data_IF_406735326023
#
_entry.id   IF_406735326023
#
_cell.length_a   1.000
_cell.length_b   1.000
_cell.length_c   1.000
_cell.angle_alpha   90.00
_cell.angle_beta   90.00
_cell.angle_gamma   90.00
#
_symmetry.space_group_name_H-M   'P 1'
#
loop_
_entity.id
_entity.type
_entity.pdbx_description
1 polymer ?
#
# COMPACT_ATOMS: atom_id res chain seq x y z
N UNK A 1 -12.62 -29.10 20.12
CA UNK A 1 -13.85 -28.90 19.55
C UNK A 1 -13.31 -29.05 18.00
N UNK A 2 -14.25 -29.57 17.10
CA UNK A 2 -13.95 -29.81 16.09
C UNK A 2 -14.41 -28.94 14.84
N UNK A 3 -13.00 -28.56 14.06
CA UNK A 3 -13.22 -26.97 13.30
C UNK A 3 -13.59 -27.72 11.71
N UNK A 4 -14.55 -27.04 11.11
CA UNK A 4 -14.94 -27.82 10.17
C UNK A 4 -14.20 -26.75 9.05
N UNK A 5 -14.10 -27.72 8.01
CA UNK A 5 -12.92 -27.22 6.64
C UNK A 5 -14.31 -26.64 5.85
N UNK A 6 -13.72 -25.27 5.36
CA UNK A 6 -14.54 -24.20 4.53
C UNK A 6 -13.72 -24.61 3.10
N UNK A 7 -14.01 -25.02 2.31
CA UNK A 7 -13.85 -25.44 0.82
C UNK A 7 -14.40 -24.50 0.13
N UNK A 8 -12.97 -23.86 -0.42
CA UNK A 8 -12.69 -22.79 -1.11
C UNK A 8 -13.29 -23.06 -2.78
N UNK A 9 -13.85 -22.23 -3.67
CA UNK A 9 -14.59 -23.02 -4.48
C UNK A 9 -13.87 -22.16 -5.73
N UNK A 10 -13.53 -22.71 -6.41
CA UNK A 10 -12.24 -22.01 -7.82
C UNK A 10 -13.58 -22.04 -8.72
N UNK A 11 -13.51 -20.92 -9.02
CA UNK A 11 -14.30 -20.08 -10.13
C UNK A 11 -13.63 -20.15 -11.64
N UNK A 12 -13.44 -21.35 -12.48
CA UNK A 12 -13.10 -20.94 -13.80
C UNK A 12 -14.14 -19.82 -14.80
N UNK A 13 -13.29 -19.17 -15.47
CA UNK A 13 -13.76 -18.45 -16.11
C UNK A 13 -13.38 -18.65 -17.16
N UNK A 14 -14.12 -19.10 -18.03
CA UNK A 14 -13.76 -19.50 -19.86
C UNK A 14 -14.13 -18.18 -20.37
N UNK A 15 -12.81 -17.52 -21.27
CA UNK A 15 -13.46 -16.84 -22.36
C UNK A 15 -13.66 -17.15 -23.34
N UNK A 16 -14.20 -16.92 -23.92
CA UNK A 16 -15.11 -17.52 -25.32
C UNK A 16 -14.60 -16.14 -26.24
N UNK A 17 -14.01 -16.56 -26.99
CA UNK A 17 -13.17 -15.44 -27.98
C UNK A 17 -14.50 -15.72 -29.38
N UNK A 18 -14.98 -14.98 -29.60
CA UNK A 18 -16.35 -14.33 -30.47
C UNK A 18 -15.21 -13.45 -31.83
N UNK A 19 -15.29 -14.08 -32.46
CA UNK A 19 -14.61 -13.16 -34.20
C UNK A 19 -15.75 -12.73 -34.72
N UNK A 20 -16.37 -11.72 -34.91
CA UNK A 20 -17.13 -10.92 -35.59
C UNK A 20 -16.53 -10.16 -37.21
N UNK A 21 -16.71 -11.00 -37.84
CA UNK A 21 -16.38 -10.74 -39.43
C UNK A 21 -17.44 -9.84 -40.09
N UNK A 22 -17.38 -8.87 -40.32
CA UNK A 22 -18.43 -7.54 -40.90
C UNK A 22 -18.42 -8.24 -42.26
N UNK A 23 -20.00 -7.97 -42.99
CA UNK A 23 -19.82 -8.30 -44.37
C UNK A 23 -20.21 -7.01 -45.14
N UNK A 24 -19.91 -6.53 -46.23
CA UNK A 24 -20.12 -6.06 -47.59
C UNK A 24 -20.97 -6.69 -48.77
N UNK A 25 -21.96 -6.63 -48.99
CA UNK A 25 -22.69 -7.03 -50.37
C UNK A 25 -22.17 -6.92 -51.27
N UNK A 26 -22.72 -7.81 -52.43
CA UNK A 26 -23.86 -8.20 -53.60
C UNK A 26 -24.13 -9.08 -54.34
N UNK A 27 -25.37 -9.67 -54.34
CA UNK A 27 -25.90 -10.39 -55.45
C UNK A 27 -25.39 -10.44 -57.04
N UNK A 28 -25.31 -12.17 -56.93
CA UNK A 28 -26.38 -12.49 -57.89
C UNK A 28 -26.07 -13.90 -58.58
N UNK A 29 -27.02 -14.91 -58.52
CA UNK A 29 -27.83 -15.51 -59.45
C UNK A 29 -27.28 -16.73 -60.24
N UNK A 30 -27.67 -18.33 -59.87
CA UNK A 30 -28.00 -19.04 -60.51
C UNK A 30 -27.14 -20.15 -60.79
N UNK A 31 -27.56 -21.37 -60.40
CA UNK A 31 -27.71 -22.74 -60.81
C UNK A 31 -27.28 -23.96 -60.92
N UNK A 32 -27.87 -25.34 -60.47
CA UNK A 32 -27.64 -26.49 -60.88
C UNK A 32 -26.98 -26.95 -60.38
N UNK A 33 -27.04 -28.23 -59.40
CA UNK A 33 -27.02 -29.88 -60.73
C UNK A 33 -25.89 -30.82 -59.28
N UNK A 34 -26.29 -31.48 -58.37
CA UNK A 34 -26.08 -32.85 -57.81
C UNK A 34 -24.75 -33.15 -58.94
N UNK A 35 -23.96 -34.16 -57.50
CA UNK A 35 -23.76 -35.48 -57.14
C UNK A 35 -23.60 -36.00 -55.61
N UNK A 36 -23.86 -36.79 -55.06
CA UNK A 36 -22.82 -37.60 -53.82
C UNK A 36 -22.45 -38.87 -54.54
N UNK A 37 -22.00 -39.95 -53.61
CA UNK A 37 -21.14 -39.63 -53.20
C UNK A 37 -19.64 -40.68 -53.51
N UNK A 38 -18.72 -40.56 -52.21
CA UNK A 38 -17.27 -41.37 -52.47
C UNK A 38 -17.11 -41.19 -51.02
N UNK A 39 -16.94 -42.50 -50.50
CA UNK A 39 -16.46 -42.77 -48.97
C UNK A 39 -14.50 -43.24 -49.28
N UNK A 40 -14.15 -42.90 -48.65
CA UNK A 40 -12.65 -43.22 -48.68
C UNK A 40 -12.49 -43.06 -47.05
N UNK A 41 -11.83 -44.24 -46.12
CA UNK A 41 -11.09 -44.31 -45.48
C UNK A 41 -9.83 -43.47 -44.84
N UNK A 42 -10.04 -42.88 -43.27
CA UNK A 42 -9.11 -42.50 -42.16
C UNK A 42 -7.75 -42.50 -42.74
N UNK A 43 -6.87 -42.03 -42.47
CA UNK A 43 -5.83 -41.77 -41.63
C UNK A 43 -5.89 -40.58 -40.34
N UNK A 44 -5.91 -41.11 -39.29
CA UNK A 44 -5.80 -40.49 -38.16
C UNK A 44 -4.21 -40.52 -38.04
N UNK A 45 -3.89 -39.60 -38.07
CA UNK A 45 -2.03 -38.09 -37.84
C UNK A 45 -2.83 -37.28 -36.70
N UNK A 46 -2.29 -38.12 -35.46
CA UNK A 46 -2.39 -36.72 -34.21
C UNK A 46 -0.89 -36.13 -34.38
N UNK A 47 -1.14 -34.80 -35.37
CA UNK A 47 -0.01 -34.75 -35.18
C UNK A 47 0.38 -33.35 -33.86
N UNK A 48 1.25 -34.69 -33.47
CA UNK A 48 1.78 -33.76 -32.32
C UNK A 48 2.66 -32.61 -32.05
N UNK A 49 2.25 -31.17 -32.12
CA UNK A 49 3.03 -30.38 -32.99
C UNK A 49 3.44 -29.76 -31.46
N UNK A 50 4.80 -30.76 -31.24
CA UNK A 50 5.32 -29.61 -30.09
C UNK A 50 5.66 -28.46 -30.55
N UNK A 51 5.25 -27.80 -29.40
CA UNK A 51 5.43 -26.39 -28.85
C UNK A 51 6.71 -26.05 -29.46
N UNK A 52 7.27 -24.87 -30.19
CA UNK A 52 8.35 -24.51 -30.61
C UNK A 52 9.21 -23.83 -29.10
N UNK A 53 9.73 -24.32 -28.69
CA UNK A 53 10.81 -23.81 -27.12
C UNK A 53 10.43 -22.22 -27.46
N UNK A 54 9.77 -21.86 -26.65
CA UNK A 54 9.60 -19.92 -26.21
C UNK A 54 10.84 -19.65 -25.88
N UNK A 55 11.76 -18.94 -26.65
CA UNK A 55 12.73 -18.18 -26.04
C UNK A 55 12.98 -17.56 -24.84
N UNK A 56 13.15 -17.84 -23.97
CA UNK A 56 13.05 -17.15 -22.96
C UNK A 56 14.06 -15.92 -22.58
N UNK A 57 14.23 -14.79 -22.32
CA UNK A 57 15.13 -13.35 -21.86
C UNK A 57 15.66 -13.64 -20.17
N UNK A 58 16.57 -13.92 -20.48
CA UNK A 58 17.46 -14.13 -18.84
C UNK A 58 17.09 -12.71 -18.97
N UNK A 59 16.41 -12.17 -17.73
CA UNK A 59 16.52 -10.72 -16.84
C UNK A 59 16.56 -10.90 -15.57
N UNK A 60 17.64 -10.20 -15.13
CA UNK A 60 17.90 -9.55 -13.03
C UNK A 60 17.24 -8.46 -13.19
N UNK A 61 16.76 -8.43 -12.18
CA UNK A 61 15.73 -7.07 -11.55
C UNK A 61 16.49 -7.42 -9.88
N UNK A 62 16.61 -5.68 -10.00
CA UNK A 62 16.94 -5.42 -8.00
C UNK A 62 15.74 -4.74 -7.80
N UNK A 63 15.21 -5.62 -6.50
CA UNK A 63 13.59 -4.93 -6.14
C UNK A 63 13.81 -4.48 -4.23
N UNK A 64 13.22 -3.36 -4.13
CA UNK A 64 13.40 -3.02 -2.75
C UNK A 64 11.96 -2.44 -2.26
N UNK A 65 12.16 -3.13 -0.85
CA UNK A 65 10.79 -3.18 -0.28
C UNK A 65 10.77 -3.04 1.14
N UNK A 66 9.75 -2.56 2.22
CA UNK A 66 10.17 -2.73 3.74
C UNK A 66 10.44 -4.29 4.08
N UNK A 67 10.81 -4.41 5.23
CA UNK A 67 11.12 -5.33 6.04
C UNK A 67 10.28 -6.20 6.37
N UNK A 68 9.10 -5.70 6.61
CA UNK A 68 7.93 -6.60 6.80
C UNK A 68 7.15 -7.46 6.01
N UNK A 69 7.38 -7.03 4.55
CA UNK A 69 7.41 -7.79 3.43
C UNK A 69 8.01 -8.80 2.81
N UNK A 70 9.51 -8.30 3.39
CA UNK A 70 10.04 -9.69 3.61
C UNK A 70 9.96 -10.66 4.09
N UNK A 71 9.83 -10.44 5.45
CA UNK A 71 9.41 -11.25 7.09
C UNK A 71 9.11 -12.25 6.69
N UNK A 72 9.22 -13.34 6.79
CA UNK A 72 8.50 -14.82 6.48
C UNK A 72 7.01 -14.62 7.78
N UNK A 73 6.07 -15.50 7.26
CA UNK A 73 5.09 -15.77 8.22
C UNK A 73 4.30 -16.21 7.46
N UNK A 74 3.09 -17.21 8.43
CA UNK A 74 2.19 -18.70 8.00
C UNK A 74 2.02 -18.45 7.00
N UNK A 75 1.66 -17.66 6.49
CA UNK A 75 0.95 -17.32 5.13
C UNK A 75 2.22 -17.86 3.58
N UNK A 76 3.35 -16.61 3.76
CA UNK A 76 4.47 -17.01 3.18
C UNK A 76 5.91 -17.15 3.78
N UNK A 77 6.25 -18.32 3.43
CA UNK A 77 7.65 -18.57 4.21
C UNK A 77 8.90 -18.05 4.23
N UNK A 78 8.58 -17.28 2.69
CA UNK A 78 9.76 -16.37 1.96
C UNK A 78 9.76 -14.87 2.29
N UNK A 79 8.61 -14.65 3.07
CA UNK A 79 7.75 -13.13 3.16
C UNK A 79 6.98 -12.82 1.34
N UNK A 80 5.92 -11.89 1.59
CA UNK A 80 5.16 -11.31 0.64
C UNK A 80 5.52 -11.09 -0.38
N UNK A 81 7.19 -10.25 -0.21
CA UNK A 81 7.49 -9.94 -1.60
C UNK A 81 8.11 -10.62 -2.72
N UNK A 82 8.74 -12.12 -1.78
CA UNK A 82 9.10 -12.99 -2.65
C UNK A 82 8.44 -13.87 -3.20
N UNK A 83 7.10 -14.35 -2.37
CA UNK A 83 6.20 -14.75 -3.14
C UNK A 83 4.88 -14.82 -4.30
N UNK A 84 5.31 -13.10 -4.25
CA UNK A 84 4.50 -12.36 -5.29
C UNK A 84 5.46 -12.11 -6.32
N UNK A 85 6.71 -12.15 -6.29
CA UNK A 85 7.48 -12.13 -7.24
C UNK A 85 7.60 -13.55 -8.08
N UNK A 86 7.89 -14.88 -7.21
CA UNK A 86 7.94 -16.39 -7.50
C UNK A 86 6.31 -16.52 -8.51
N UNK A 87 5.31 -16.09 -7.98
CA UNK A 87 4.38 -16.04 -8.86
C UNK A 87 4.29 -15.16 -10.44
N UNK A 88 4.83 -13.97 -10.24
CA UNK A 88 4.95 -13.21 -11.25
C UNK A 88 5.95 -13.96 -12.22
N UNK A 89 7.03 -14.80 -12.02
CA UNK A 89 7.99 -15.70 -12.55
C UNK A 89 7.07 -16.52 -13.60
N UNK A 90 6.02 -17.51 -12.77
CA UNK A 90 5.04 -18.41 -13.14
C UNK A 90 4.02 -17.70 -14.12
N UNK A 91 3.41 -16.71 -13.92
CA UNK A 91 2.47 -15.98 -14.69
C UNK A 91 3.27 -15.38 -16.21
N UNK A 92 4.83 -15.54 -16.25
CA UNK A 92 5.78 -14.82 -16.92
C UNK A 92 6.80 -15.93 -17.52
N UNK A 93 6.34 -16.83 -18.36
CA UNK A 93 7.28 -17.94 -18.61
C UNK A 93 8.03 -17.67 -19.71
N UNK A 94 7.92 -16.75 -21.04
CA UNK A 94 8.43 -16.16 -21.23
C UNK A 94 9.97 -15.12 -20.61
N UNK A 95 9.93 -15.24 -19.59
CA UNK A 95 11.26 -14.24 -18.66
C UNK A 95 11.71 -15.53 -17.67
N UNK A 96 13.39 -15.30 -17.78
CA UNK A 96 14.07 -16.31 -16.47
C UNK A 96 14.59 -15.07 -15.66
N UNK A 97 13.59 -14.80 -15.07
CA UNK A 97 13.93 -13.65 -13.58
C UNK A 97 14.65 -13.53 -12.34
N UNK A 98 16.00 -13.35 -12.21
CA UNK A 98 16.28 -13.44 -10.98
C UNK A 98 16.55 -11.92 -10.47
N UNK A 99 15.76 -12.12 -8.90
CA UNK A 99 15.83 -11.10 -7.90
C UNK A 99 17.18 -10.73 -7.38
N UNK A 100 17.38 -9.68 -7.06
CA UNK A 100 18.15 -9.35 -5.99
C UNK A 100 17.22 -8.26 -5.43
N UNK A 101 16.73 -8.80 -4.00
CA UNK A 101 15.96 -8.08 -3.29
C UNK A 101 16.81 -7.35 -1.98
N UNK A 102 16.17 -6.19 -2.07
CA UNK A 102 17.14 -5.00 -0.91
C UNK A 102 16.14 -4.84 -0.01
N UNK A 103 16.61 -4.46 1.48
CA UNK A 103 15.32 -3.71 2.35
C UNK A 103 15.15 -2.15 2.19
N UNK A 104 14.69 -1.84 1.95
CA UNK A 104 14.33 0.01 1.76
C UNK A 104 13.02 0.16 2.40
N UNK A 105 12.95 0.52 3.23
CA UNK A 105 11.37 1.08 3.92
C UNK A 105 10.64 2.39 2.96
N UNK A 106 9.19 2.86 2.30
CA UNK A 106 8.98 3.57 1.59
C UNK A 106 9.19 5.11 2.60
N UNK A 107 9.74 5.43 3.41
CA UNK A 107 10.05 6.30 4.10
C UNK A 107 11.05 6.95 3.91
N UNK A 108 11.42 5.95 3.60
CA UNK A 108 13.27 6.40 2.95
C UNK A 108 13.30 6.47 2.03
N UNK A 109 12.63 5.47 1.03
CA UNK A 109 13.01 5.51 -0.17
C UNK A 109 13.66 6.32 -0.98
N UNK A 110 12.84 6.79 -0.84
CA UNK A 110 13.79 9.32 -1.98
C UNK A 110 15.39 9.10 -1.61
N UNK A 111 15.66 9.01 -0.12
CA UNK A 111 17.16 8.96 0.29
C UNK A 111 17.81 7.97 0.14
N UNK A 112 17.64 7.36 -0.17
CA UNK A 112 18.36 5.95 -0.15
C UNK A 112 18.40 5.77 -1.91
N UNK A 113 17.31 5.65 -2.80
CA UNK A 113 17.21 5.97 -4.45
C UNK A 113 18.30 6.93 -5.14
N UNK A 114 18.45 8.47 -4.04
CA UNK A 114 18.47 9.54 -4.67
C UNK A 114 20.23 9.20 -4.56
N UNK A 115 20.66 8.57 -3.61
CA UNK A 115 22.08 8.65 -3.62
C UNK A 115 23.03 8.29 -4.58
N UNK A 116 22.39 7.18 -5.44
CA UNK A 116 23.24 6.89 -6.55
C UNK A 116 21.97 6.15 -7.27
N UNK A 117 21.45 7.20 -8.18
CA UNK A 117 20.01 6.40 -9.19
C UNK A 117 20.50 5.09 -9.67
N UNK A 118 21.71 5.21 -10.85
CA UNK A 118 22.28 4.21 -11.09
C UNK A 118 22.60 2.93 -10.56
N UNK A 119 23.08 2.84 -9.14
CA UNK A 119 22.79 1.78 -7.93
C UNK A 119 21.78 1.24 -7.19
N UNK A 120 20.47 2.11 -7.82
CA UNK A 120 19.45 1.91 -6.90
C UNK A 120 19.11 0.81 -7.22
N UNK A 121 17.35 0.10 -7.13
CA UNK A 121 16.98 -0.97 -7.37
C UNK A 121 16.11 -0.53 -8.59
N UNK A 122 16.25 -1.33 -9.21
CA UNK A 122 15.15 -1.11 -10.56
C UNK A 122 13.18 -0.92 -10.28
N UNK A 123 12.96 -1.62 -9.58
CA UNK A 123 11.47 -1.86 -8.34
C UNK A 123 11.79 -1.57 -7.31
N UNK A 124 11.47 -0.23 -6.76
CA UNK A 124 11.61 -0.32 -5.62
C UNK A 124 10.02 0.31 -4.91
N UNK A 125 9.69 0.38 -3.89
CA UNK A 125 8.11 0.95 -3.26
C UNK A 125 9.00 2.32 -2.29
N UNK A 126 7.32 3.35 -2.62
CA UNK A 126 7.79 4.69 -1.68
C UNK A 126 6.38 4.97 -1.63
N UNK A 127 6.62 6.44 0.05
CA UNK A 127 5.25 6.94 0.01
C UNK A 127 5.13 7.96 -0.51
N UNK A 128 3.51 8.18 -0.78
CA UNK A 128 3.31 9.42 -2.14
C UNK A 128 3.98 10.72 -1.72
N UNK A 129 4.02 10.95 -1.06
CA UNK A 129 5.04 12.52 -0.61
C UNK A 129 6.53 12.32 -0.98
N UNK A 130 6.82 11.65 -1.42
CA UNK A 130 8.44 11.93 -1.73
C UNK A 130 8.68 11.82 -3.14
N UNK A 131 7.33 11.54 -4.07
CA UNK A 131 7.18 11.53 -4.92
C UNK A 131 7.80 12.80 -5.87
N UNK A 132 7.90 14.02 -5.35
CA UNK A 132 8.11 15.26 -6.30
C UNK A 132 9.53 15.37 -6.11
N UNK A 133 10.26 14.26 -5.39
CA UNK A 133 11.85 14.59 -5.08
C UNK A 133 12.46 13.64 -5.76
N UNK A 134 12.22 12.45 -6.00
CA UNK A 134 11.97 10.91 -6.85
C UNK A 134 11.93 11.93 -8.32
N UNK A 135 11.08 12.14 -9.02
CA UNK A 135 10.83 12.83 -10.09
C UNK A 135 11.98 14.21 -10.72
N UNK A 136 12.00 15.11 -9.41
CA UNK A 136 13.21 15.96 -9.79
C UNK A 136 14.66 15.18 -10.06
N UNK A 137 14.93 14.41 -9.13
CA UNK A 137 15.96 13.35 -9.10
C UNK A 137 16.19 12.64 -10.36
N UNK A 138 15.03 12.52 -11.09
CA UNK A 138 14.75 11.63 -12.70
C UNK A 138 15.30 10.34 -11.88
N UNK A 139 14.93 9.87 -10.83
CA UNK A 139 15.00 8.31 -9.66
C UNK A 139 13.58 7.72 -10.11
N UNK A 140 12.18 7.93 -10.62
CA UNK A 140 11.21 7.23 -11.13
C UNK A 140 10.65 7.54 -12.78
N UNK A 141 10.39 6.64 -13.11
CA UNK A 141 9.78 6.79 -14.51
C UNK A 141 8.47 7.26 -14.24
N UNK A 142 8.81 7.74 -15.76
CA UNK A 142 6.99 8.27 -15.71
C UNK A 142 5.90 7.26 -16.57
N UNK A 143 5.17 6.62 -16.25
CA UNK A 143 3.89 5.60 -16.75
C UNK A 143 2.99 5.92 -17.88
N UNK A 144 3.09 5.10 -18.77
CA UNK A 144 2.79 6.03 -19.75
C UNK A 144 1.83 4.41 -20.68
N UNK A 145 0.71 4.50 -22.06
CA UNK A 145 0.25 3.67 -22.35
C UNK A 145 -0.80 2.81 -22.00
N UNK A 146 -0.37 1.30 -22.31
CA UNK A 146 -1.10 0.05 -21.56
C UNK A 146 -1.17 0.22 -20.31
N UNK A 147 -0.06 0.79 -19.51
CA UNK A 147 0.52 0.43 -18.21
C UNK A 147 -0.89 1.53 -17.38
N UNK A 148 -0.59 2.93 -18.28
CA UNK A 148 -1.28 3.92 -17.69
C UNK A 148 -2.61 3.82 -17.75
N UNK A 149 -3.31 3.54 -18.48
CA UNK A 149 -4.87 2.88 -18.92
C UNK A 149 -5.01 1.55 -17.67
N UNK A 150 -4.41 0.56 -17.42
CA UNK A 150 -4.50 -0.06 -16.67
C UNK A 150 -4.91 0.34 -15.19
N UNK A 151 -3.79 1.13 -14.89
CA UNK A 151 -3.31 1.79 -13.24
C UNK A 151 -4.92 2.55 -13.08
N UNK A 152 -5.25 3.29 -14.28
CA UNK A 152 -6.63 4.10 -14.41
C UNK A 152 -7.96 3.35 -14.07
N UNK A 153 -7.90 2.22 -14.49
CA UNK A 153 -9.07 1.53 -14.68
C UNK A 153 -9.03 0.62 -13.15
N UNK A 154 -8.17 0.57 -12.76
CA UNK A 154 -8.07 -0.78 -11.37
C UNK A 154 -7.82 -0.30 -9.83
N UNK A 155 -7.25 1.51 -10.29
CA UNK A 155 -7.29 2.27 -8.69
C UNK A 155 -8.25 3.37 -8.86
N UNK A 156 -8.73 3.74 -8.03
CA UNK A 156 -9.87 4.90 -7.40
C UNK A 156 -8.97 6.18 -7.95
N UNK A 157 -9.17 7.15 -8.46
CA UNK A 157 -8.92 8.41 -8.90
C UNK A 157 -8.03 9.37 -7.98
N UNK A 158 -8.52 8.83 -6.56
CA UNK A 158 -7.50 9.81 -5.73
C UNK A 158 -6.19 8.66 -5.51
N UNK A 159 -6.13 7.60 -5.86
CA UNK A 159 -4.76 6.99 -5.95
C UNK A 159 -4.34 7.10 -6.89
N UNK A 160 -4.70 7.59 -8.27
CA UNK A 160 -4.12 8.07 -9.40
C UNK A 160 -3.16 9.30 -9.28
N UNK A 161 -4.37 10.15 -8.31
CA UNK A 161 -3.68 11.58 -8.52
C UNK A 161 -2.54 11.54 -7.29
N UNK A 162 -2.64 10.59 -6.47
CA UNK A 162 -1.24 10.79 -5.28
C UNK A 162 -0.01 10.34 -5.79
N UNK A 163 -0.04 9.87 -7.06
CA UNK A 163 0.90 9.04 -8.02
C UNK A 163 1.27 10.17 -9.02
N UNK A 164 0.52 11.48 -8.85
CA UNK A 164 0.41 11.92 -10.36
C UNK A 164 1.18 13.39 -9.91
N UNK A 165 2.38 13.71 -10.87
CA UNK A 165 3.18 15.07 -10.22
C UNK A 165 3.43 15.67 -11.91
N UNK A 166 3.25 17.09 -11.80
CA UNK A 166 3.30 18.19 -13.14
C UNK A 166 2.37 16.69 -14.34
N UNK A 167 1.33 16.26 -14.30
CA UNK A 167 0.69 15.88 -15.05
C UNK A 167 0.94 14.17 -15.53
N UNK A 168 2.05 14.10 -15.33
CA UNK A 168 2.53 12.80 -15.22
C UNK A 168 2.45 11.45 -14.23
N UNK A 169 2.18 10.37 -14.49
CA UNK A 169 2.12 9.55 -13.76
C UNK A 169 3.18 8.80 -13.54
N UNK A 170 3.37 8.57 -12.15
CA UNK A 170 5.04 7.96 -11.12
C UNK A 170 4.91 6.69 -10.62
N UNK A 171 4.21 5.94 -10.86
CA UNK A 171 4.27 4.77 -9.95
C UNK A 171 3.05 3.79 -10.06
N UNK A 172 2.90 2.72 -9.52
CA UNK A 172 2.02 2.05 -9.42
C UNK A 172 1.40 1.88 -7.80
N UNK A 173 -0.06 2.74 -7.73
CA UNK A 173 -0.40 2.66 -6.24
C UNK A 173 -0.87 1.53 -5.81
N UNK A 174 -0.38 1.12 -4.50
CA UNK A 174 -0.78 -0.53 -4.07
C UNK A 174 -1.43 -0.51 -2.74
N UNK A 175 -1.52 0.71 -1.81
CA UNK A 175 -2.28 0.60 -1.06
C UNK A 175 -2.13 2.26 -0.29
N UNK A 176 -3.29 2.75 0.76
CA UNK A 176 -3.45 3.46 0.88
C UNK A 176 -2.36 4.01 2.04
N UNK A 177 -1.77 4.67 2.53
CA UNK A 177 -0.59 4.63 3.64
C UNK A 177 -1.49 5.99 4.74
N UNK A 178 -1.87 5.78 5.50
CA UNK A 178 -2.54 6.11 7.17
C UNK A 178 -1.82 4.97 8.36
N UNK A 179 -2.66 6.34 9.02
CA UNK A 179 -2.17 5.46 10.92
C UNK A 179 -4.01 5.42 11.65
N UNK A 180 -4.16 5.48 12.28
CA UNK A 180 -5.12 4.88 13.26
C UNK A 180 -4.64 4.29 14.72
N UNK A 181 -5.95 4.27 15.39
CA UNK A 181 -5.65 3.45 16.59
C UNK A 181 -5.88 1.77 17.36
N UNK A 182 -4.10 1.36 17.51
CA UNK A 182 -4.50 0.10 18.52
C UNK A 182 -5.17 0.26 19.52
N UNK A 183 -5.55 -0.85 20.33
CA UNK A 183 -5.61 -0.32 21.93
C UNK A 183 -5.88 -2.38 22.67
N UNK A 184 -5.83 -2.01 23.64
CA UNK A 184 -5.69 -3.18 24.79
C UNK A 184 -7.46 -3.55 25.22
N UNK A 185 -8.09 -4.71 24.75
CA UNK A 185 -9.45 -4.04 25.14
C UNK A 185 -9.69 -4.61 25.73
N UNK A 186 -9.04 -5.32 26.95
CA UNK A 186 -8.73 -5.37 28.41
C UNK A 186 -8.71 -4.18 29.02
N UNK A 187 -8.60 -3.19 28.66
CA UNK A 187 -8.47 -1.46 29.37
C UNK A 187 -8.88 -0.77 28.85
N UNK A 188 -9.49 -0.85 27.98
CA UNK A 188 -10.50 0.09 26.66
C UNK A 188 -11.53 -0.56 26.35
N UNK A 189 -12.88 0.22 26.35
CA UNK A 189 -14.03 -0.44 25.79
C UNK A 189 -13.78 0.26 24.27
N UNK A 190 -14.99 -0.07 23.67
CA UNK A 190 -15.10 0.40 22.20
C UNK A 190 -15.72 1.95 22.36
N UNK A 191 -16.34 2.29 23.28
CA UNK A 191 -16.69 3.64 23.88
C UNK A 191 -15.64 4.66 24.18
N UNK A 192 -15.23 4.20 25.07
CA UNK A 192 -14.09 5.18 25.47
C UNK A 192 -13.14 5.62 24.58
N UNK A 193 -12.68 4.77 23.47
CA UNK A 193 -11.58 4.93 22.94
C UNK A 193 -11.84 5.81 21.45
N UNK A 194 -13.18 6.25 21.67
CA UNK A 194 -13.93 7.24 20.49
C UNK A 194 -13.28 8.77 21.24
N UNK A 195 -12.93 8.91 22.35
CA UNK A 195 -12.46 10.42 23.25
C UNK A 195 -11.49 9.86 23.50
N UNK A 196 -10.57 10.46 23.51
CA UNK A 196 -8.76 10.78 24.14
C UNK A 196 -9.01 11.29 25.41
N UNK A 197 -9.89 12.58 25.30
CA UNK A 197 -9.87 12.76 26.66
C UNK A 197 -10.44 11.70 28.07
N UNK A 198 -11.24 11.15 27.77
CA UNK A 198 -12.01 9.96 28.17
C UNK A 198 -10.95 8.84 28.30
N UNK A 199 -10.07 8.24 27.31
CA UNK A 199 -8.98 7.76 27.87
C UNK A 199 -7.86 8.08 28.53
N UNK A 200 -7.11 9.84 28.66
CA UNK A 200 -6.36 9.78 29.44
C UNK A 200 -6.95 10.27 30.81
N UNK A 201 -8.17 10.42 31.40
CA UNK A 201 -8.84 10.42 32.23
C UNK A 201 -8.79 9.23 32.80
N UNK A 202 -8.58 8.03 32.18
CA UNK A 202 -9.02 6.48 33.20
C UNK A 202 -7.90 6.21 33.51
N UNK A 203 -8.26 5.71 35.06
CA UNK A 203 -7.48 4.93 35.44
C UNK A 203 -7.18 3.63 35.32
N UNK A 204 -5.54 3.56 35.05
CA UNK A 204 -5.37 1.72 34.64
C UNK A 204 -4.46 1.12 35.73
N UNK A 205 -4.00 1.97 36.75
CA UNK A 205 -3.07 1.71 37.52
C UNK A 205 -1.33 3.01 37.12
N UNK A 206 -0.84 2.67 38.06
CA UNK A 206 0.21 3.42 38.59
C UNK A 206 1.04 3.26 37.40
N UNK A 207 1.44 2.34 37.20
CA UNK A 207 2.14 1.79 35.59
C UNK A 207 2.14 1.41 34.32
N UNK A 208 0.83 1.57 34.39
CA UNK A 208 -0.09 1.72 32.78
C UNK A 208 -0.24 3.37 32.37
N UNK A 209 0.64 2.81 31.28
CA UNK A 209 0.59 4.32 30.15
C UNK A 209 -0.59 4.04 29.25
N UNK A 210 -1.83 5.43 29.47
CA UNK A 210 -2.59 5.08 28.40
C UNK A 210 -2.52 5.29 27.23
N UNK A 211 -2.01 6.45 26.46
CA UNK A 211 -1.28 6.19 25.23
C UNK A 211 -0.17 6.60 25.25
N UNK A 212 0.20 6.30 23.63
CA UNK A 212 1.55 6.47 23.50
C UNK A 212 1.37 7.20 21.81
N UNK A 213 1.44 8.03 21.59
CA UNK A 213 1.73 8.54 20.15
C UNK A 213 3.22 9.51 20.09
N UNK A 214 3.03 9.53 18.50
CA UNK A 214 4.87 10.36 18.35
C UNK A 214 4.36 12.01 17.74
N UNK A 215 4.08 12.93 18.67
CA UNK A 215 4.03 13.89 18.62
C UNK A 215 5.50 15.13 18.12
N UNK A 216 6.11 14.37 18.28
CA UNK A 216 7.79 14.64 17.80
C UNK A 216 7.84 14.56 15.97
N UNK A 217 7.51 13.88 15.55
CA UNK A 217 6.85 13.91 13.94
C UNK A 217 5.89 14.73 13.58
N UNK A 218 6.51 14.84 12.12
CA UNK A 218 5.60 16.32 11.19
C UNK A 218 4.40 15.61 10.79
N UNK A 219 4.35 14.08 10.10
CA UNK A 219 3.18 13.14 9.83
C UNK A 219 1.90 12.85 10.92
N UNK A 220 2.64 12.80 12.10
CA UNK A 220 1.55 12.70 13.08
C UNK A 220 0.41 13.90 13.91
N UNK A 221 2.11 14.38 13.99
CA UNK A 221 1.02 15.94 15.07
C UNK A 221 0.16 16.89 14.36
N UNK A 222 -0.05 17.04 13.40
CA UNK A 222 -0.51 18.03 12.53
C UNK A 222 -1.98 16.98 12.85
N UNK A 223 -2.33 15.88 12.98
CA UNK A 223 -3.76 15.47 13.06
C UNK A 223 -4.59 16.18 13.94
N UNK A 224 -4.39 17.06 14.98
CA UNK A 224 -4.75 17.46 16.36
C UNK A 224 -5.39 18.97 15.51
N UNK A 225 -4.15 19.87 14.67
CA UNK A 225 -4.89 21.02 13.89
C UNK A 225 -5.79 20.91 12.76
N UNK A 226 -5.59 19.39 12.08
CA UNK A 226 -7.18 19.31 11.18
C UNK A 226 -8.24 18.96 11.75
N UNK A 227 -7.85 18.26 13.20
CA UNK A 227 -9.05 18.07 13.75
C UNK A 227 -9.88 19.23 14.10
N UNK A 228 -9.28 20.58 14.32
CA UNK A 228 -9.98 21.28 14.63
C UNK A 228 -9.96 22.16 13.33
N UNK A 229 -9.94 21.88 12.53
CA UNK A 229 -10.06 22.32 10.83
C UNK A 229 -9.02 23.46 10.57
N UNK A 230 -8.18 23.38 11.18
CA UNK A 230 -6.67 23.67 10.27
C UNK A 230 -6.21 23.53 9.10
N UNK A 231 -5.64 23.76 8.14
CA UNK A 231 -5.28 23.33 7.30
C UNK A 231 -3.78 23.31 6.68
N UNK A 232 -3.29 22.67 6.01
CA UNK A 232 -2.11 22.81 5.43
C UNK A 232 -1.43 22.44 3.87
N UNK A 233 -1.06 22.68 3.38
CA UNK A 233 -0.72 22.62 1.60
C UNK A 233 -2.92 23.52 0.96
N UNK A 234 -3.42 23.87 1.22
CA UNK A 234 -4.78 24.53 1.13
C UNK A 234 -5.94 23.81 1.85
N UNK A 235 -6.96 23.88 1.30
CA UNK A 235 -8.26 23.01 1.33
C UNK A 235 -8.35 21.65 1.37
N UNK A 236 -7.81 21.37 -0.10
CA UNK A 236 -7.82 19.94 -0.13
C UNK A 236 -6.57 19.16 -0.11
N UNK A 237 -5.84 19.58 0.94
CA UNK A 237 -4.14 19.17 0.93
C UNK A 237 -3.13 18.79 -0.02
N UNK A 238 -3.58 19.48 -1.09
CA UNK A 238 -2.79 19.18 -2.71
C UNK A 238 -2.03 20.48 -2.87
N UNK A 239 -1.90 21.87 -2.41
CA UNK A 239 -1.54 23.28 -2.95
C UNK A 239 -0.01 23.38 -2.04
N UNK A 240 1.10 22.89 -2.33
CA UNK A 240 2.11 22.91 -1.47
C UNK A 240 2.73 24.83 -1.04
N UNK A 241 2.07 25.46 -2.38
CA UNK A 241 2.27 26.97 -2.27
C UNK A 241 1.54 27.63 -1.49
N UNK A 242 0.17 26.60 -0.81
CA UNK A 242 -0.69 27.04 0.29
C UNK A 242 -0.21 27.36 1.36
N UNK A 243 0.17 28.76 2.66
CA UNK A 243 0.53 28.40 3.68
C UNK A 243 0.00 27.77 4.90
N UNK A 244 0.60 27.22 5.35
CA UNK A 244 -0.36 26.61 6.75
C UNK A 244 -0.93 27.72 7.53
N UNK A 245 -2.53 27.32 8.26
CA UNK A 245 -3.20 28.42 8.86
C UNK A 245 -3.58 27.83 10.92
N UNK A 246 -2.01 26.93 10.99
CA UNK A 246 -1.92 26.86 12.40
C UNK A 246 -2.02 27.52 13.41
N UNK A 247 -2.09 29.61 13.34
CA UNK A 247 -1.61 30.32 14.00
C UNK A 247 -2.50 31.02 14.42
N UNK A 248 -3.47 30.54 14.51
CA UNK A 248 -5.10 31.14 14.40
C UNK A 248 -4.99 30.64 16.38
N UNK A 249 -6.22 31.11 16.51
CA UNK A 249 -6.43 30.86 17.86
C UNK A 249 -6.92 29.46 18.48
N UNK A 250 -7.76 28.87 17.49
CA UNK A 250 -7.50 27.35 17.42
C UNK A 250 -6.26 26.55 17.72
N UNK A 251 -5.56 27.21 16.46
CA UNK A 251 -3.96 26.31 16.30
C UNK A 251 -3.17 26.79 17.94
N UNK A 252 -3.20 27.77 19.07
CA UNK A 252 -2.87 28.30 19.95
C UNK A 252 -3.74 27.31 20.92
N UNK A 253 -4.71 26.89 20.77
CA UNK A 253 -5.47 26.35 22.12
C UNK A 253 -5.25 24.41 21.50
N UNK A 254 -4.62 24.15 20.38
CA UNK A 254 -4.42 22.98 19.70
C UNK A 254 -2.79 22.79 20.59
N UNK A 255 -1.87 23.92 20.44
CA UNK A 255 -0.37 23.56 20.82
C UNK A 255 -1.18 23.60 22.47
N UNK A 256 -1.31 24.11 23.61
CA UNK A 256 -1.32 24.29 24.56
C UNK A 256 -1.70 22.72 24.82
N UNK A 257 -2.92 22.69 24.30
CA UNK A 257 -3.53 20.99 24.77
C UNK A 257 -2.25 19.90 24.39
N UNK A 258 -1.30 19.61 23.32
CA UNK A 258 -0.66 19.01 22.81
C UNK A 258 0.63 19.45 24.41
N UNK A 259 0.85 20.26 24.80
CA UNK A 259 1.49 20.74 26.09
C UNK A 259 1.59 20.08 27.09
N UNK A 260 -0.11 19.99 27.59
CA UNK A 260 -0.67 19.10 28.59
C UNK A 260 -0.15 17.77 28.18
N UNK A 261 -0.61 17.29 27.36
CA UNK A 261 -1.02 16.04 26.80
C UNK A 261 0.95 15.79 26.83
N UNK A 262 1.76 16.19 26.47
CA UNK A 262 3.06 15.60 26.85
C UNK A 262 3.78 15.52 28.09
N UNK A 263 3.22 16.57 28.84
CA UNK A 263 3.08 16.94 30.14
C UNK A 263 2.45 15.78 31.22
N UNK A 264 1.74 15.31 30.51
CA UNK A 264 1.26 13.85 31.58
C UNK A 264 0.91 12.40 31.75
N UNK A 265 1.26 12.02 32.71
CA UNK A 265 2.98 10.72 33.02
C UNK A 265 1.70 9.55 32.58
N UNK A 266 0.57 9.61 32.46
CA UNK A 266 -0.41 8.77 31.39
C UNK A 266 -0.19 8.33 29.91
N UNK A 267 0.56 9.70 29.21
CA UNK A 267 1.25 9.68 28.30
C UNK A 267 2.81 9.75 27.96
N UNK A 268 3.24 8.89 26.82
CA UNK A 268 4.23 8.55 26.59
C UNK A 268 4.84 8.78 24.65
N UNK A 269 5.65 10.13 24.93
CA UNK A 269 6.33 10.06 23.27
C UNK A 269 6.30 9.02 22.90
N UNK A 270 6.36 8.25 21.30
CA UNK A 270 7.72 7.28 20.77
C UNK A 270 8.32 8.04 19.44
N UNK A 271 9.64 8.40 19.93
CA UNK A 271 10.37 8.92 19.19
C UNK A 271 10.99 7.49 18.25
N UNK A 272 11.20 8.45 16.38
CA UNK A 272 11.90 7.31 16.12
C UNK A 272 13.31 6.78 16.41
N UNK A 273 13.59 7.57 17.46
CA UNK A 273 15.13 6.94 17.83
C UNK A 273 14.65 5.63 18.81
N UNK A 274 13.74 5.19 19.77
CA UNK A 274 12.66 4.52 20.22
C UNK A 274 11.97 3.78 19.69
N UNK A 275 12.19 3.10 18.30
CA UNK A 275 11.37 2.50 17.57
C UNK A 275 11.05 1.07 18.32
N UNK A 276 9.63 0.34 18.23
CA UNK A 276 9.13 -0.74 19.02
C UNK A 276 9.17 -0.40 20.76
N UNK A 277 8.93 0.62 20.95
CA UNK A 277 8.91 0.93 22.69
C UNK A 277 6.88 0.47 22.71
N UNK A 278 6.53 0.80 22.10
CA UNK A 278 5.10 1.16 22.48
C UNK A 278 4.24 -0.68 22.33
N UNK A 279 4.96 -1.43 21.17
CA UNK A 279 5.16 -2.44 21.10
C UNK A 279 5.64 -3.29 22.35
N UNK A 280 6.97 -2.94 23.07
CA UNK A 280 7.09 -3.50 24.15
C UNK A 280 6.49 -3.33 25.51
N UNK A 281 5.95 -2.02 25.10
CA UNK A 281 5.18 -1.51 26.75
C UNK A 281 3.68 -2.40 26.27
N UNK A 282 3.05 -2.67 25.43
CA UNK A 282 2.23 -3.66 24.59
C UNK A 282 2.22 -5.08 25.62
N UNK A 283 3.18 -5.54 25.19
CA UNK A 283 3.88 -6.67 25.77
C UNK A 283 3.79 -7.08 26.83
N UNK A 284 4.55 -5.79 28.25
CA UNK A 284 4.42 -5.51 29.37
C UNK A 284 3.19 -5.66 29.95
N UNK A 285 2.12 -5.93 29.09
CA UNK A 285 0.78 -5.34 30.06
C UNK A 285 0.82 -3.69 30.40
N UNK A 286 1.80 -2.53 30.23
CA UNK A 286 1.94 -1.61 30.58
C UNK A 286 1.14 -0.36 29.63
N UNK A 287 0.86 -0.47 28.50
CA UNK A 287 0.74 0.58 27.58
C UNK A 287 -1.60 -0.07 27.38
N UNK A 288 -1.98 1.45 27.45
CA UNK A 288 -3.72 1.05 26.64
C UNK A 288 -3.63 1.03 25.13
N UNK A 289 -3.92 2.20 24.70
CA UNK A 289 -3.35 2.63 23.51
C UNK A 289 -2.31 3.08 22.80
N UNK A 290 -2.09 2.66 20.91
CA UNK A 290 -0.83 3.66 20.36
C UNK A 290 -1.39 3.83 18.92
N UNK A 291 -1.23 4.74 18.35
CA UNK A 291 -1.30 5.39 17.24
C UNK A 291 -0.29 5.32 16.37
N UNK A 292 -0.99 4.35 15.45
CA UNK A 292 0.31 3.48 14.19
C UNK A 292 -0.32 3.42 13.17
N UNK A 293 0.14 2.44 12.04
CA UNK A 293 -0.25 2.28 10.90
C UNK A 293 -0.18 0.41 11.03
N UNK A 294 -0.61 0.23 9.30
CA UNK A 294 -0.66 -1.49 9.52
C UNK A 294 0.73 -1.97 9.11
N UNK A 295 1.78 -0.86 9.06
CA UNK A 295 3.10 -1.83 9.26
C UNK A 295 3.53 -2.04 11.00
N UNK A 296 3.13 -2.08 12.08
CA UNK A 296 3.45 -2.43 13.19
C UNK A 296 1.73 -3.66 13.60
N UNK A 297 0.78 -3.91 13.12
CA UNK A 297 0.16 -4.75 13.40
C UNK A 297 0.22 -6.04 13.55
N UNK A 298 1.38 -6.73 13.10
CA UNK A 298 1.71 -7.98 13.59
C UNK A 298 2.46 -8.16 14.87
N UNK A 299 2.99 -7.34 14.96
CA UNK A 299 4.06 -7.17 16.47
C UNK A 299 2.87 -7.13 17.57
N UNK A 300 1.87 -5.70 17.22
CA UNK A 300 0.95 -5.59 18.32
C UNK A 300 0.13 -6.65 18.40
N UNK A 301 -0.53 -6.99 17.37
CA UNK A 301 -1.54 -8.84 17.53
C UNK A 301 -0.89 -10.00 18.31
N UNK A 302 0.37 -9.72 18.20
CA UNK A 302 1.21 -10.91 18.94
C UNK A 302 1.66 -10.51 20.31
N UNK A 303 1.51 -9.35 20.57
CA UNK A 303 2.34 -8.57 21.88
C UNK A 303 0.52 -8.65 22.64
N UNK A 304 -0.64 -8.32 22.02
CA UNK A 304 -2.12 -8.32 22.48
C UNK A 304 -2.66 -9.88 22.57
N UNK A 305 -2.62 -10.23 22.19
CA UNK A 305 -3.59 -11.64 21.51
C UNK A 305 -4.65 -11.25 21.47
N UNK A 306 -5.36 -12.08 22.43
CA UNK A 306 -7.01 -12.13 22.16
C UNK A 306 -7.77 -10.75 23.06
N UNK A 307 -6.76 -9.83 23.16
CA UNK A 307 -6.87 -7.95 23.69
C UNK A 307 -7.04 -6.94 22.48
N UNK A 308 -6.52 -7.70 21.26
CA UNK A 308 -6.01 -7.22 20.07
C UNK A 308 -7.24 -6.57 19.25
N UNK A 309 -7.05 -5.11 19.51
CA UNK A 309 -8.18 -4.45 19.13
C UNK A 309 -7.81 -3.11 17.91
N UNK A 310 -8.57 -2.78 17.36
CA UNK A 310 -8.40 -1.33 16.41
C UNK A 310 -9.83 -0.37 16.52
N UNK A 311 -9.52 0.65 16.45
CA UNK A 311 -10.09 1.98 16.18
C UNK A 311 -9.89 2.90 15.31
N UNK A 312 -10.79 3.55 14.85
CA UNK A 312 -11.23 5.12 14.08
C UNK A 312 -10.04 6.06 14.90
N UNK A 313 -9.71 7.28 14.57
CA UNK A 313 -8.83 8.23 15.22
C UNK A 313 -10.11 9.36 16.22
N UNK A 314 -10.03 9.31 17.51
CA UNK A 314 -10.57 9.77 18.40
C UNK A 314 -10.83 11.32 18.40
N UNK A 315 -12.09 11.91 19.26
CA UNK A 315 -12.13 13.08 19.32
C UNK A 315 -11.65 13.52 20.52
N UNK A 316 -11.39 14.83 20.40
CA UNK A 316 -10.67 15.68 21.68
C UNK A 316 -10.96 17.02 21.97
N UNK A 317 -10.41 17.83 23.07
CA UNK A 317 -11.44 19.09 23.12
C UNK A 317 -9.57 20.06 23.53
N UNK A 318 -9.36 20.90 22.58
CA UNK A 318 -8.41 21.74 23.27
C UNK A 318 -9.07 22.98 23.34
N UNK A 319 -9.18 23.43 24.86
CA UNK A 319 -9.90 24.75 24.95
C UNK A 319 -11.25 24.71 24.90
N UNK A 320 -12.01 25.63 24.16
CA UNK A 320 -13.33 25.69 23.06
C UNK A 320 -13.55 24.88 22.33
N UNK A 321 -12.80 24.38 21.97
CA UNK A 321 -12.46 23.51 20.67
C UNK A 321 -13.22 22.00 20.28
N UNK A 322 -14.20 21.56 19.73
CA UNK A 322 -13.66 20.37 20.08
C UNK A 322 -13.25 19.94 18.32
N UNK A 323 -12.82 18.49 18.08
CA UNK A 323 -12.45 18.09 16.78
C UNK A 323 -12.43 16.91 17.49
N UNK A 324 -12.19 15.90 15.94
CA UNK A 324 -11.76 14.72 15.75
C UNK A 324 -10.96 14.79 15.16
N UNK A 325 -9.19 14.04 15.60
CA UNK A 325 -8.00 14.01 14.88
C UNK A 325 -8.01 13.20 13.51
N UNK A 326 -7.36 13.84 12.31
CA UNK A 326 -7.45 13.55 10.89
C UNK A 326 -5.64 13.20 10.57
N UNK A 327 -5.67 12.09 10.20
CA UNK A 327 -4.01 11.75 9.73
C UNK A 327 -4.18 12.19 8.05
N UNK A 328 -3.14 12.36 7.81
CA UNK A 328 -2.37 12.73 6.22
C UNK A 328 -3.15 11.58 5.94
N UNK A 329 -3.35 11.87 4.43
CA UNK A 329 -4.03 10.83 3.67
C UNK A 329 -2.81 10.58 2.39
N UNK A 330 -2.77 9.24 2.57
CA UNK A 330 -1.37 9.16 1.42
C UNK A 330 -1.62 7.53 0.65
N UNK A 331 -0.50 7.20 0.05
CA UNK A 331 -0.61 5.96 -0.60
C UNK A 331 0.59 5.61 -0.60
N UNK A 332 0.94 4.10 -0.94
CA UNK A 332 1.98 3.77 -1.08
C UNK A 332 2.45 3.10 -2.85
N UNK A 333 3.21 3.54 -3.12
CA UNK A 333 3.03 2.70 -4.43
C UNK A 333 4.55 2.47 -5.08
N UNK A 334 4.52 1.72 -6.07
CA UNK A 334 6.10 1.10 -6.48
C UNK A 334 6.26 1.76 -7.70
N UNK A 335 7.60 2.19 -7.37
CA UNK A 335 8.17 2.89 -8.73
C UNK A 335 8.85 1.95 -9.30
N UNK A 336 9.41 2.60 -10.62
CA UNK A 336 10.16 2.02 -11.74
C UNK A 336 11.51 2.76 -11.81
N UNK A 337 12.85 2.35 -11.81
CA UNK A 337 14.00 3.07 -12.23
C UNK A 337 13.88 3.39 -13.58
N UNK A 338 14.39 4.73 -13.65
CA UNK A 338 14.40 5.16 -15.43
C UNK A 338 15.76 4.42 -15.94
N UNK A 339 16.74 3.80 -15.42
CA UNK A 339 17.82 3.72 -15.68
C UNK A 339 17.64 1.73 -15.87
N UNK A 340 16.90 1.52 -15.28
CA UNK A 340 16.46 -0.68 -15.33
C UNK A 340 16.89 -0.89 -17.29
N UNK A 341 17.75 -1.71 -17.15
CA UNK A 341 18.20 -1.76 -18.38
C UNK A 341 16.65 -2.84 -19.09
N UNK A 342 16.06 -3.21 -18.25
CA UNK A 342 14.40 -4.22 -18.31
C UNK A 342 13.35 -3.58 -18.04
N UNK A 343 13.25 -2.69 -18.63
CA UNK A 343 12.17 -1.69 -18.22
C UNK A 343 10.69 -2.22 -18.11
N UNK A 344 10.79 -3.04 -19.76
CA UNK A 344 9.78 -3.73 -19.76
C UNK A 344 8.85 -4.93 -18.69
N UNK A 345 9.83 -5.42 -18.64
CA UNK A 345 10.06 -6.47 -17.23
C UNK A 345 9.91 -5.80 -15.63
N UNK A 346 10.14 -4.48 -15.62
CA UNK A 346 10.46 -4.13 -14.30
C UNK A 346 9.02 -3.34 -14.14
N UNK A 347 8.41 -2.36 -15.45
CA UNK A 347 6.89 -2.13 -15.34
C UNK A 347 5.99 -3.33 -15.40
N UNK A 348 6.28 -4.16 -16.20
CA UNK A 348 5.21 -5.11 -15.86
C UNK A 348 4.66 -6.00 -14.14
N UNK A 349 6.25 -6.18 -13.53
CA UNK A 349 6.10 -6.71 -12.26
C UNK A 349 6.17 -6.00 -11.30
N UNK A 350 5.96 -4.18 -11.43
CA UNK A 350 5.36 -3.01 -10.64
C UNK A 350 4.15 -3.31 -10.47
N UNK A 351 3.24 -3.42 -11.70
CA UNK A 351 1.95 -2.89 -11.70
C UNK A 351 1.39 -4.68 -11.54
N UNK A 352 2.04 -5.57 -11.56
CA UNK A 352 1.60 -6.97 -10.71
C UNK A 352 1.75 -6.82 -9.54
N UNK A 353 2.74 -6.43 -8.53
CA UNK A 353 2.67 -6.08 -7.08
C UNK A 353 1.73 -5.22 -6.48
#
# INVERSE_FOLDING_TARGET
MKFKKVTALALCVAMSATALAGCGSKAATTDSQTAAPAESAAADTADDAAEAPVETKDVTLKVWAPQEDQNPTDTYDKGMLAAMCDAFNEAHPEWNITYEYGVCGEDVAKDEVTKDVDAAADVYMFANDQLPILVEAGAVAELGGKNLEEIKATNSESMVNSVTYDGGVYGVPFAYNGWFMYYDSSKFTEDEVKDLDVMMAKDLGDDVINVCFHLDNSWNMPAFYYGVGGTMFGPDGTDGSSPCDFDDEKGLAVTNYLIDLNANPKFTNQSNEEAGKAVSLFAEGKLGAYFTGSWDRAAIEEALGDNFACAQLPKFKAGDYEGTMKSFAGSKAIGVNPTCENMDVAVALAAYL
#
